data_IF_188710134934
#
_entry.id   IF_188710134934
#
_cell.length_a   1.000
_cell.length_b   1.000
_cell.length_c   1.000
_cell.angle_alpha   90.00
_cell.angle_beta   90.00
_cell.angle_gamma   90.00
#
_symmetry.space_group_name_H-M   'P 1'
#
loop_
_entity.id
_entity.type
_entity.pdbx_description
1 polymer ?
#
# COMPACT_ATOMS: atom_id res chain seq x y z
N UNK A 1 -23.01 19.10 0.56
CA UNK A 1 -22.21 18.94 0.50
C UNK A 1 -20.92 19.13 0.99
N UNK A 2 -20.68 18.75 0.53
CA UNK A 2 -19.66 18.70 0.17
C UNK A 2 -19.04 17.93 -0.34
N UNK A 3 -18.54 17.86 -1.35
CA UNK A 3 -17.47 17.68 -2.48
C UNK A 3 -16.35 18.07 -1.61
N UNK A 4 -16.08 18.96 -0.87
CA UNK A 4 -14.84 19.49 -0.55
C UNK A 4 -14.67 18.05 0.45
N UNK A 5 -14.87 17.25 0.19
CA UNK A 5 -14.08 15.70 0.23
C UNK A 5 -14.01 14.69 -0.43
N UNK A 6 -14.14 15.33 -1.83
CA UNK A 6 -14.18 14.20 -2.78
C UNK A 6 -12.29 14.36 -3.13
N UNK A 7 -12.26 13.03 -3.77
CA UNK A 7 -11.17 13.05 -3.98
C UNK A 7 -10.63 13.25 -5.75
N UNK A 8 -9.53 13.42 -6.40
CA UNK A 8 -9.18 13.06 -7.51
C UNK A 8 -9.65 11.72 -8.26
N UNK A 9 -9.83 11.21 -9.30
CA UNK A 9 -10.34 10.25 -9.98
C UNK A 9 -8.84 9.27 -10.09
N UNK A 10 -7.86 10.28 -10.47
CA UNK A 10 -6.38 9.47 -10.24
C UNK A 10 -5.99 9.21 -8.91
N UNK A 11 -6.00 9.90 -8.22
CA UNK A 11 -6.08 9.70 -6.49
C UNK A 11 -7.02 8.18 -5.96
N UNK A 12 -7.80 8.64 -6.34
CA UNK A 12 -9.14 7.14 -6.07
C UNK A 12 -8.35 5.87 -6.33
N UNK A 13 -8.06 6.03 -8.38
CA UNK A 13 -7.19 4.64 -8.51
C UNK A 13 -5.98 4.12 -7.87
N UNK A 14 -5.21 5.57 -7.54
CA UNK A 14 -4.08 4.71 -7.10
C UNK A 14 -4.10 4.39 -5.47
N UNK A 15 -5.29 5.04 -4.77
CA UNK A 15 -5.56 4.33 -3.78
C UNK A 15 -6.21 2.58 -3.76
N UNK A 16 -7.15 2.90 -4.93
CA UNK A 16 -7.39 1.34 -5.15
C UNK A 16 -6.49 0.67 -5.14
N UNK A 17 -5.67 0.56 -6.01
CA UNK A 17 -4.63 -0.07 -6.39
C UNK A 17 -3.56 -0.98 -5.15
N UNK A 18 -3.26 0.39 -4.29
CA UNK A 18 -2.66 0.38 -2.89
C UNK A 18 -3.58 -1.03 -2.15
N UNK A 19 -4.79 -1.05 -2.02
CA UNK A 19 -5.39 -1.80 -1.25
C UNK A 19 -5.36 -2.90 -2.44
N UNK A 20 -5.88 -3.43 -3.34
CA UNK A 20 -5.90 -4.70 -3.88
C UNK A 20 -4.58 -5.32 -3.61
N UNK A 21 -3.25 -4.78 -3.65
CA UNK A 21 -1.97 -5.08 -3.16
C UNK A 21 -1.74 -4.89 -1.81
N UNK A 22 -2.33 -4.73 -0.85
CA UNK A 22 -2.23 -4.92 0.58
C UNK A 22 -0.97 -5.83 1.13
N UNK A 23 -1.54 -7.01 0.34
CA UNK A 23 -0.19 -7.97 0.83
C UNK A 23 0.99 -8.19 0.31
N UNK A 24 0.67 -7.93 -1.06
CA UNK A 24 2.04 -7.56 -1.57
C UNK A 24 2.87 -6.56 -0.77
N UNK A 25 2.35 -5.35 -0.45
CA UNK A 25 2.74 -4.19 -0.15
C UNK A 25 3.59 -4.78 1.58
N UNK A 26 2.83 -6.06 2.29
CA UNK A 26 3.14 -6.01 3.69
C UNK A 26 4.72 -7.08 3.26
N UNK A 27 4.46 -7.95 2.51
CA UNK A 27 5.71 -8.42 1.43
C UNK A 27 6.98 -7.75 1.57
N UNK A 28 6.76 -6.49 0.84
CA UNK A 28 7.71 -5.91 0.50
C UNK A 28 8.71 -4.95 1.52
N UNK A 29 7.54 -4.72 2.52
CA UNK A 29 8.25 -4.09 4.14
C UNK A 29 8.89 -4.93 4.43
N UNK A 30 8.31 -6.21 4.45
CA UNK A 30 9.10 -7.12 5.30
C UNK A 30 10.50 -7.28 4.30
N UNK A 31 10.53 -7.19 3.13
CA UNK A 31 11.54 -7.50 2.33
C UNK A 31 12.94 -6.14 3.00
N UNK A 32 12.07 -4.92 2.72
CA UNK A 32 13.03 -3.81 2.89
C UNK A 32 13.45 -3.50 3.62
N UNK A 33 12.80 -3.93 4.91
CA UNK A 33 13.22 -4.20 6.49
C UNK A 33 14.76 -5.13 6.44
N UNK A 34 14.11 -6.27 5.90
CA UNK A 34 15.43 -7.05 6.23
C UNK A 34 17.17 -6.73 5.50
N UNK A 35 16.70 -5.84 4.14
CA UNK A 35 17.38 -4.85 3.40
C UNK A 35 18.19 -3.96 4.47
N UNK A 36 17.50 -3.23 5.12
CA UNK A 36 18.25 -2.10 5.68
C UNK A 36 19.03 -3.03 7.22
N UNK A 37 18.36 -4.01 7.47
CA UNK A 37 19.01 -4.88 8.68
C UNK A 37 20.31 -5.35 8.25
N UNK A 38 20.17 -5.84 6.85
CA UNK A 38 21.04 -6.61 6.22
C UNK A 38 21.91 -5.90 5.09
N UNK A 39 22.80 -4.69 5.14
CA UNK A 39 23.06 -4.04 4.02
C UNK A 39 24.30 -4.68 3.55
N UNK A 40 25.34 -5.26 4.25
CA UNK A 40 26.43 -5.31 3.71
C UNK A 40 26.09 -6.78 2.71
N UNK A 41 24.98 -7.57 3.33
CA UNK A 41 24.88 -8.99 2.63
C UNK A 41 25.42 -8.79 1.00
N UNK A 42 24.54 -7.95 0.86
CA UNK A 42 24.37 -8.02 -0.93
C UNK A 42 25.27 -6.99 -0.97
N UNK A 43 25.48 -5.97 -0.55
CA UNK A 43 26.74 -4.97 -0.96
C UNK A 43 27.98 -5.63 -0.70
N UNK A 44 28.17 -6.46 -0.06
CA UNK A 44 29.81 -7.31 -0.18
C UNK A 44 29.65 -8.44 -1.45
N UNK A 45 28.67 -8.49 -1.57
CA UNK A 45 29.46 -9.51 -3.27
C UNK A 45 29.52 -8.33 -4.19
N UNK A 46 28.78 -7.50 -4.66
CA UNK A 46 29.20 -6.07 -5.03
C UNK A 46 30.19 -5.50 -5.18
N UNK A 47 30.71 -5.07 -3.90
CA UNK A 47 31.75 -4.20 -3.57
C UNK A 47 33.05 -4.75 -3.46
N UNK A 48 33.51 -6.23 -2.95
CA UNK A 48 34.40 -6.69 -2.99
C UNK A 48 35.30 -6.68 -3.97
N UNK A 49 34.70 -6.29 -4.66
CA UNK A 49 35.48 -6.58 -5.96
C UNK A 49 36.60 -5.34 -5.76
N UNK A 50 37.43 -5.70 -5.98
CA UNK A 50 38.98 -4.83 -5.06
C UNK A 50 38.99 -3.92 -5.96
N UNK A 51 38.63 -3.42 -6.95
CA UNK A 51 38.97 -1.52 -7.15
C UNK A 51 38.52 -0.71 -6.42
N UNK A 52 37.18 -1.25 -5.69
CA UNK A 52 36.67 -0.42 -5.22
C UNK A 52 37.44 0.53 -3.93
N UNK A 53 38.29 0.21 -3.68
CA UNK A 53 39.35 0.95 -2.76
C UNK A 53 39.31 2.24 -3.04
N UNK A 54 39.47 2.89 -3.97
CA UNK A 54 39.91 4.18 -4.73
C UNK A 54 38.69 4.80 -4.90
N UNK A 55 37.41 3.88 -5.05
CA UNK A 55 36.08 4.61 -5.51
C UNK A 55 35.51 5.53 -4.34
N UNK A 56 36.33 4.93 -3.20
CA UNK A 56 35.25 4.12 -1.70
C UNK A 56 33.99 5.82 -1.39
N UNK A 57 34.83 6.98 -1.46
CA UNK A 57 34.06 8.41 -1.07
C UNK A 57 32.94 8.57 -1.90
N UNK A 58 32.54 8.04 -3.16
CA UNK A 58 31.88 8.54 -4.26
C UNK A 58 30.49 7.28 -3.73
N UNK A 59 31.58 6.01 -3.72
CA UNK A 59 30.38 4.91 -3.58
C UNK A 59 29.67 5.18 -2.44
N UNK A 60 30.37 5.38 -1.03
CA UNK A 60 29.88 5.53 0.21
C UNK A 60 28.80 6.75 -0.15
N UNK A 61 28.94 7.73 -0.93
CA UNK A 61 27.38 8.36 -0.99
C UNK A 61 26.48 7.47 -1.70
N UNK A 62 26.88 6.91 -2.39
CA UNK A 62 26.03 6.38 -3.27
C UNK A 62 25.07 5.21 -2.38
N UNK A 63 25.86 4.34 -1.33
CA UNK A 63 25.28 3.84 -0.92
C UNK A 63 24.64 4.35 0.48
N UNK A 64 24.89 5.62 0.88
CA UNK A 64 23.92 6.60 1.69
C UNK A 64 22.59 6.78 1.25
N UNK A 65 22.94 7.63 0.03
CA UNK A 65 21.53 8.21 -1.15
C UNK A 65 20.70 7.27 -1.26
N UNK A 66 20.83 5.42 -1.49
CA UNK A 66 20.59 4.30 -1.60
C UNK A 66 19.59 3.77 -0.32
N UNK A 67 20.29 4.12 0.87
CA UNK A 67 19.71 3.65 2.37
C UNK A 67 18.68 4.44 2.45
N UNK A 68 19.09 5.93 1.83
CA UNK A 68 17.94 7.29 2.37
C UNK A 68 16.09 6.79 1.68
N UNK A 69 16.83 6.49 0.35
CA UNK A 69 15.75 5.93 -0.46
C UNK A 69 14.96 5.29 -0.18
N UNK A 70 15.82 3.81 0.67
CA UNK A 70 14.94 2.17 0.97
C UNK A 70 14.13 2.73 1.97
N UNK A 71 14.64 3.58 2.86
CA UNK A 71 13.86 4.05 3.95
C UNK A 71 12.91 4.56 4.15
N UNK A 72 13.30 5.74 2.79
CA UNK A 72 11.67 6.37 2.39
C UNK A 72 10.44 5.55 1.73
N UNK A 73 10.88 4.48 1.37
CA UNK A 73 10.47 3.73 0.29
C UNK A 73 9.08 2.83 1.16
N UNK A 74 10.13 2.41 2.42
CA UNK A 74 9.80 1.53 3.46
C UNK A 74 8.35 2.45 4.37
N UNK A 75 9.06 3.52 4.76
CA UNK A 75 7.94 4.83 5.37
C UNK A 75 6.87 4.95 4.76
N UNK A 76 6.53 4.69 3.35
CA UNK A 76 5.29 5.19 2.34
C UNK A 76 4.51 4.32 2.51
N UNK A 77 5.01 3.07 2.55
CA UNK A 77 4.79 1.75 2.91
C UNK A 77 4.06 1.37 3.28
N UNK A 78 4.70 1.49 4.77
CA UNK A 78 4.04 1.26 6.06
C UNK A 78 2.61 2.55 6.32
N UNK A 79 2.98 3.32 5.62
CA UNK A 79 1.59 4.24 5.60
C UNK A 79 0.83 4.12 5.18
N UNK A 80 0.76 3.39 4.17
CA UNK A 80 -0.21 3.22 3.40
C UNK A 80 -0.66 2.07 3.70
N UNK A 81 0.19 0.65 4.20
CA UNK A 81 -0.60 -0.45 4.67
C UNK A 81 -1.61 -0.45 6.25
N UNK A 82 -1.10 0.66 7.02
CA UNK A 82 -1.69 1.07 7.83
C UNK A 82 -3.01 1.61 8.28
N UNK A 83 -2.76 2.98 7.17
CA UNK A 83 -3.88 3.18 6.64
C UNK A 83 -5.54 2.57 6.14
N UNK A 84 -4.93 1.17 5.39
CA UNK A 84 -5.79 0.26 4.79
C UNK A 84 -6.55 -0.12 6.01
N UNK A 85 -5.30 -1.04 7.27
CA UNK A 85 -5.77 -1.72 7.79
C UNK A 85 -6.70 -1.28 8.94
N UNK A 86 -6.37 0.07 9.24
CA UNK A 86 -6.88 0.93 10.20
C UNK A 86 -8.16 1.02 9.64
N UNK A 87 -8.35 2.01 8.82
CA UNK A 87 -9.62 2.17 8.21
C UNK A 87 -10.61 1.25 7.65
N UNK A 88 -10.05 -0.19 7.43
CA UNK A 88 -10.70 -1.73 7.49
C UNK A 88 -11.47 -1.62 8.64
N UNK A 89 -10.65 -1.86 10.09
CA UNK A 89 -10.74 -2.36 11.02
C UNK A 89 -12.01 -1.44 12.17
N UNK A 90 -12.08 0.28 11.31
CA UNK A 90 -12.94 0.95 11.65
C UNK A 90 -14.38 0.68 11.19
N UNK A 91 -14.43 0.03 9.81
CA UNK A 91 -16.09 -0.30 9.34
C UNK A 91 -16.51 -1.68 10.33
N UNK A 92 -18.46 -1.36 10.28
CA UNK A 92 -18.87 -2.51 10.61
C UNK A 92 -18.69 -3.69 9.80
N UNK A 93 -19.01 -4.63 10.64
CA UNK A 93 -18.84 -5.82 9.88
C UNK A 93 -19.60 -6.62 8.42
N UNK A 94 -20.46 -5.73 8.80
CA UNK A 94 -21.16 -5.60 7.08
C UNK A 94 -20.26 -5.20 6.23
N UNK A 95 -19.87 -3.79 6.60
CA UNK A 95 -18.89 -3.38 5.33
C UNK A 95 -17.71 -3.50 4.66
N UNK A 96 -16.64 -4.56 6.01
CA UNK A 96 -15.77 -5.33 6.19
C UNK A 96 -16.16 -6.20 5.23
N UNK A 97 -17.51 -6.98 5.12
CA UNK A 97 -16.98 -8.10 4.49
C UNK A 97 -17.37 -7.76 2.62
N UNK A 98 -18.33 -6.73 2.57
CA UNK A 98 -18.20 -5.90 1.10
C UNK A 98 -16.92 -5.77 0.50
N UNK A 99 -15.33 -4.86 1.50
CA UNK A 99 -14.09 -4.80 1.63
C UNK A 99 -13.43 -5.54 0.63
N UNK A 100 -14.14 -7.04 1.67
CA UNK A 100 -13.00 -8.41 1.50
C UNK A 100 -13.25 -8.93 0.28
N UNK A 101 -14.79 -8.88 -0.63
CA UNK A 101 -15.34 -9.63 -1.09
C UNK A 101 -14.96 -8.51 -2.71
N UNK A 102 -14.54 -7.51 -2.32
CA UNK A 102 -14.11 -6.43 -3.46
C UNK A 102 -12.68 -6.43 -3.70
N UNK A 103 -11.98 -6.74 -2.85
CA UNK A 103 -10.97 -6.30 -3.02
C UNK A 103 -9.45 -7.45 -2.44
N UNK A 104 -10.25 -8.43 -1.58
CA UNK A 104 -9.05 -9.59 -0.68
C UNK A 104 -9.86 -10.88 -1.38
N UNK A 105 -10.60 -11.04 -2.47
CA UNK A 105 -11.23 -12.09 -3.09
C UNK A 105 -10.35 -12.93 -3.86
N UNK A 106 -9.31 -13.30 -3.72
CA UNK A 106 -8.64 -14.45 -4.99
C UNK A 106 -9.11 -15.21 -5.57
N UNK A 107 -10.36 -16.26 -5.16
CA UNK A 107 -11.12 -17.18 -5.91
C UNK A 107 -11.63 -16.33 -7.19
N UNK A 108 -12.33 -15.09 -7.02
CA UNK A 108 -13.30 -14.73 -7.59
C UNK A 108 -13.31 -13.49 -7.73
N UNK A 109 -13.58 -12.88 -8.79
CA UNK A 109 -13.53 -11.40 -9.18
C UNK A 109 -15.17 -11.07 -9.55
N UNK A 110 -15.33 -10.11 -8.17
CA UNK A 110 -16.97 -10.40 -8.24
C UNK A 110 -17.23 -8.85 -8.75
N UNK A 111 -18.64 -8.85 -9.31
CA UNK A 111 -19.20 -7.54 -9.92
C UNK A 111 -19.58 -7.06 -8.97
N UNK A 112 -19.76 -5.82 -8.85
CA UNK A 112 -21.05 -4.82 -7.76
C UNK A 112 -21.98 -5.65 -7.14
N UNK A 113 -22.84 -5.99 -8.59
CA UNK A 113 -24.10 -6.74 -8.09
C UNK A 113 -23.83 -8.08 -7.45
N UNK A 114 -23.20 -9.11 -7.90
CA UNK A 114 -22.66 -10.33 -7.03
C UNK A 114 -22.31 -10.00 -5.54
N UNK A 115 -21.37 -8.94 -5.37
CA UNK A 115 -21.04 -8.44 -3.72
C UNK A 115 -22.33 -8.17 -2.70
N UNK A 116 -23.53 -7.48 -3.84
CA UNK A 116 -24.32 -6.91 -3.03
C UNK A 116 -25.43 -8.51 -3.05
N UNK A 117 -25.64 -9.05 -4.04
CA UNK A 117 -26.35 -10.34 -3.18
C UNK A 117 -25.77 -10.90 -2.27
N UNK A 118 -24.51 -10.88 -2.04
CA UNK A 118 -23.78 -11.66 -1.37
C UNK A 118 -23.98 -11.43 -0.08
N UNK A 119 -23.81 -9.93 0.34
CA UNK A 119 -24.00 -8.84 1.72
C UNK A 119 -25.49 -8.55 1.78
N UNK A 120 -26.30 -9.27 0.93
CA UNK A 120 -27.57 -8.76 1.10
C UNK A 120 -27.66 -7.57 1.15
N UNK A 121 -27.46 -6.07 0.12
CA UNK A 121 -27.41 -4.88 -0.26
C UNK A 121 -27.68 -4.74 -2.11
N UNK A 122 -28.05 -3.54 -2.01
CA UNK A 122 -28.31 -2.95 -3.02
C UNK A 122 -27.02 -2.94 -3.78
N UNK A 123 -26.25 -3.09 -5.05
CA UNK A 123 -25.46 -2.41 -5.75
C UNK A 123 -25.05 -1.41 -5.51
N UNK A 124 -25.78 -0.07 -5.28
CA UNK A 124 -25.45 1.42 -4.83
C UNK A 124 -24.90 1.79 -3.58
N UNK A 125 -25.41 0.51 -2.44
CA UNK A 125 -24.95 0.34 -1.31
C UNK A 125 -23.53 -0.23 -1.13
N UNK A 126 -22.99 -1.43 -1.91
CA UNK A 126 -21.54 -1.76 -2.09
C UNK A 126 -21.04 -0.24 -2.97
N UNK A 127 -21.60 0.53 -3.76
CA UNK A 127 -20.83 1.14 -4.18
C UNK A 127 -20.45 2.33 -3.44
N UNK A 128 -21.34 3.06 -2.80
CA UNK A 128 -20.81 4.08 -1.45
C UNK A 128 -20.03 3.36 -0.54
N UNK A 129 -20.28 2.19 0.34
CA UNK A 129 -19.09 1.38 1.20
C UNK A 129 -18.03 1.90 0.45
N UNK A 130 -17.58 0.80 -0.86
CA UNK A 130 -16.43 0.99 -1.51
C UNK A 130 -16.20 2.51 -1.24
N UNK A 131 -16.75 3.31 -2.12
CA UNK A 131 -16.31 4.75 -2.26
C UNK A 131 -15.29 5.74 -1.07
N UNK A 132 -16.50 5.67 0.29
CA UNK A 132 -15.90 5.97 1.23
C UNK A 132 -15.04 5.38 1.99
N UNK A 133 -14.56 3.99 1.95
CA UNK A 133 -13.76 3.53 2.38
C UNK A 133 -12.60 3.88 1.23
N UNK A 134 -12.27 4.06 0.35
CA UNK A 134 -11.34 4.39 -0.18
C UNK A 134 -11.24 6.30 -0.10
N UNK A 135 -11.83 6.94 0.12
CA UNK A 135 -11.70 8.03 0.64
C UNK A 135 -11.13 8.13 2.22
N UNK A 136 -11.46 7.14 2.77
CA UNK A 136 -11.37 7.32 3.92
C UNK A 136 -9.56 6.69 4.14
N UNK A 137 -9.31 6.05 3.41
CA UNK A 137 -7.67 5.90 3.38
C UNK A 137 -7.38 6.55 2.79
N UNK A 138 -7.42 7.23 1.48
CA UNK A 138 -6.58 8.74 1.30
C UNK A 138 -6.76 9.63 1.80
N UNK A 139 -8.14 10.01 2.62
CA UNK A 139 -7.72 11.20 4.05
C UNK A 139 -6.84 10.69 4.87
N UNK A 140 -6.66 9.38 5.29
CA UNK A 140 -5.53 8.94 6.60
C UNK A 140 -4.15 9.27 6.31
N UNK A 141 -3.59 8.93 4.47
CA UNK A 141 -2.74 9.23 4.65
C UNK A 141 -2.20 10.52 4.30
N UNK A 142 -3.48 11.92 4.16
CA UNK A 142 -3.29 12.76 3.51
C UNK A 142 -3.70 13.15 2.08
N UNK A 143 -3.83 12.46 1.08
CA UNK A 143 -3.77 12.84 0.03
C UNK A 143 -4.88 13.11 -0.56
N UNK A 144 -5.38 13.57 -1.71
CA UNK A 144 -6.84 14.52 -1.62
C UNK A 144 -6.78 13.76 -3.63
#
# INVERSE_FOLDING_TARGET
MHTTHDIKPGTFKYIESEIYNLQENKKEINRLRLEILNPLKETDTNIIYGPLQKGEPVRTTELMATRLLTNKMLRNLEEMVEAVESEYERLPEEHKKVIRLKYWNKDRKLKMEQIGEECHMHRNTVTTIRRNYVKAVAMHVGIK
#
